data_IF_992659169747
#
_entry.id   IF_992659169747
#
_cell.length_a   1.000
_cell.length_b   1.000
_cell.length_c   1.000
_cell.angle_alpha   90.00
_cell.angle_beta   90.00
_cell.angle_gamma   90.00
#
_symmetry.space_group_name_H-M   'P 1'
#
loop_
_entity.id
_entity.type
_entity.pdbx_description
1 polymer ?
#
# COMPACT_ATOMS: atom_id res chain seq x y z
N UNK A 1 1.52 -13.98 -19.27
CA UNK A 1 1.69 -15.11 -18.17
C UNK A 1 2.60 -14.26 -16.98
N UNK A 2 2.15 -14.20 -15.72
CA UNK A 2 3.24 -13.56 -14.70
C UNK A 2 4.17 -14.76 -14.33
N UNK A 3 5.41 -14.82 -14.42
CA UNK A 3 6.00 -15.85 -13.48
C UNK A 3 5.67 -16.20 -12.44
N UNK A 4 5.82 -16.96 -12.04
CA UNK A 4 6.09 -17.73 -10.32
C UNK A 4 6.78 -17.47 -9.60
N UNK A 5 6.39 -17.08 -8.17
CA UNK A 5 6.90 -16.23 -7.53
C UNK A 5 7.83 -14.38 -7.70
N UNK A 6 6.75 -13.95 -8.74
CA UNK A 6 7.55 -12.52 -8.50
C UNK A 6 6.68 -11.54 -7.55
N UNK A 7 7.48 -10.65 -8.21
CA UNK A 7 6.60 -9.37 -7.03
C UNK A 7 5.73 -8.42 -7.94
N UNK A 8 4.79 -8.36 -7.80
CA UNK A 8 3.99 -7.27 -8.62
C UNK A 8 3.93 -6.18 -8.39
N UNK A 9 4.52 -5.24 -9.48
CA UNK A 9 5.08 -4.15 -9.39
C UNK A 9 4.79 -3.19 -10.31
N UNK A 10 3.11 -3.02 -10.80
CA UNK A 10 2.45 -2.12 -11.58
C UNK A 10 1.74 -1.23 -10.68
N UNK A 11 1.68 0.03 -11.54
CA UNK A 11 1.78 1.26 -10.80
C UNK A 11 0.77 2.10 -11.06
N UNK A 12 -0.19 1.34 -11.51
CA UNK A 12 -1.50 2.15 -11.67
C UNK A 12 -2.42 0.95 -11.50
N UNK A 13 -3.04 1.46 -10.26
CA UNK A 13 -4.14 0.54 -9.93
C UNK A 13 -4.95 -0.63 -10.23
N UNK A 14 -5.88 0.55 -11.49
CA UNK A 14 -6.60 -0.76 -12.47
C UNK A 14 -5.59 -1.93 -13.35
N UNK A 15 -4.91 -1.21 -13.99
CA UNK A 15 -3.79 -2.69 -14.49
C UNK A 15 -3.39 -3.37 -13.55
N UNK A 16 -3.41 -3.31 -11.96
CA UNK A 16 -2.79 -4.49 -10.77
C UNK A 16 -4.36 -5.14 -11.09
N UNK A 17 -5.63 -4.59 -10.67
CA UNK A 17 -7.10 -5.18 -10.89
C UNK A 17 -7.47 -6.15 -11.99
N UNK A 18 -7.45 -5.69 -12.86
CA UNK A 18 -6.96 -6.13 -14.14
C UNK A 18 -6.14 -7.64 -14.39
N UNK A 19 -5.04 -7.45 -13.73
CA UNK A 19 -3.96 -8.39 -13.80
C UNK A 19 -4.51 -9.35 -12.36
N UNK A 20 -5.13 -9.02 -11.16
CA UNK A 20 -5.55 -10.02 -10.47
C UNK A 20 -6.45 -10.84 -10.81
N UNK A 21 -7.62 -9.84 -11.57
CA UNK A 21 -8.83 -10.54 -11.69
C UNK A 21 -8.92 -11.82 -12.66
N UNK A 22 -7.40 -11.34 -13.37
CA UNK A 22 -7.58 -12.62 -14.32
C UNK A 22 -7.04 -13.64 -13.65
N UNK A 23 -6.53 -13.97 -12.36
CA UNK A 23 -6.53 -15.34 -11.44
C UNK A 23 -7.76 -15.70 -11.08
N UNK A 24 -8.28 -16.77 -11.41
CA UNK A 24 -9.12 -17.64 -10.73
C UNK A 24 -8.69 -18.24 -9.66
N UNK A 25 -8.71 -18.54 -8.28
CA UNK A 25 -8.61 -19.86 -7.55
C UNK A 25 -10.17 -19.66 -6.83
N UNK A 26 -9.95 -21.21 -6.07
CA UNK A 26 -11.50 -21.42 -5.29
C UNK A 26 -11.38 -20.78 -4.07
N UNK A 27 -10.08 -20.22 -3.89
CA UNK A 27 -9.59 -19.50 -2.81
C UNK A 27 -8.39 -18.38 -2.80
N UNK A 28 -8.85 -17.41 -2.08
CA UNK A 28 -7.84 -16.43 -2.59
C UNK A 28 -7.52 -15.30 -1.01
N UNK A 29 -6.13 -15.18 -0.94
CA UNK A 29 -6.16 -14.29 0.75
C UNK A 29 -4.58 -13.48 0.13
N UNK A 30 -4.88 -12.39 1.24
CA UNK A 30 -3.80 -11.93 1.95
C UNK A 30 -3.31 -11.72 2.95
N UNK A 31 -1.93 -11.74 3.00
CA UNK A 31 -1.00 -11.49 4.11
C UNK A 31 -0.43 -10.54 4.42
N UNK A 32 -1.53 -9.48 5.17
CA UNK A 32 -0.69 -8.00 5.36
C UNK A 32 0.86 -8.32 6.65
N UNK A 33 1.19 -7.25 6.17
CA UNK A 33 2.82 -6.86 6.70
C UNK A 33 3.53 -8.50 7.10
N UNK A 34 3.54 -9.42 6.03
CA UNK A 34 3.66 -11.12 6.25
C UNK A 34 5.55 -10.85 6.75
N UNK A 35 6.25 -9.66 6.76
CA UNK A 35 7.70 -10.12 6.95
C UNK A 35 8.60 -10.92 6.18
N UNK A 36 9.18 -11.97 6.89
CA UNK A 36 9.73 -12.99 6.46
C UNK A 36 9.09 -14.20 5.02
N UNK A 37 8.05 -14.04 4.91
CA UNK A 37 6.89 -14.87 4.28
C UNK A 37 6.67 -16.15 4.59
N UNK A 38 7.00 -16.74 5.88
CA UNK A 38 6.96 -18.33 6.84
C UNK A 38 5.46 -18.55 6.92
N UNK A 39 4.12 -17.67 6.91
CA UNK A 39 2.84 -17.90 6.83
C UNK A 39 2.40 -18.16 5.86
N UNK A 40 3.07 -17.28 4.55
CA UNK A 40 2.22 -17.21 3.63
C UNK A 40 3.05 -18.21 2.72
N UNK A 41 3.93 -18.82 3.09
CA UNK A 41 4.67 -20.28 2.80
C UNK A 41 3.81 -21.41 2.72
N UNK A 42 3.45 -21.57 4.47
CA UNK A 42 2.90 -22.37 4.96
C UNK A 42 1.28 -22.94 4.00
N UNK A 43 0.77 -21.59 4.37
CA UNK A 43 -0.99 -21.20 3.29
C UNK A 43 -0.95 -21.74 2.46
N UNK A 44 0.10 -21.12 1.20
CA UNK A 44 0.04 -21.21 -0.21
C UNK A 44 0.37 -22.96 -0.05
N UNK A 45 1.49 -23.50 0.65
CA UNK A 45 1.66 -25.23 0.84
C UNK A 45 0.32 -26.15 1.11
N UNK A 46 -0.50 -25.80 2.18
CA UNK A 46 -1.59 -26.52 2.56
C UNK A 46 -2.71 -25.81 1.78
N UNK A 47 -3.41 -25.14 1.18
CA UNK A 47 -3.84 -24.94 -0.37
C UNK A 47 -3.35 -24.53 -1.71
N UNK A 48 -2.50 -25.66 -2.29
CA UNK A 48 -1.92 -25.14 -3.69
C UNK A 48 -3.02 -24.80 -4.76
N UNK A 49 -4.27 -25.02 -4.35
CA UNK A 49 -5.03 -24.79 -5.35
C UNK A 49 -5.97 -22.99 -5.11
N UNK A 50 -5.36 -22.71 -4.09
CA UNK A 50 -5.64 -20.96 -3.80
C UNK A 50 -4.63 -20.19 -4.02
N UNK A 51 -4.88 -18.71 -4.30
CA UNK A 51 -4.07 -17.87 -4.26
C UNK A 51 -3.68 -17.35 -3.44
N UNK A 52 -2.66 -16.66 -3.16
CA UNK A 52 -2.26 -15.96 -1.62
C UNK A 52 -1.10 -14.79 -2.57
N UNK A 53 -1.65 -13.71 -1.65
CA UNK A 53 -0.50 -12.27 -1.66
C UNK A 53 -0.11 -11.85 -0.59
N UNK A 54 1.22 -11.18 -0.71
CA UNK A 54 1.93 -10.74 0.73
C UNK A 54 2.13 -9.29 0.12
N UNK A 55 1.47 -8.15 1.48
CA UNK A 55 1.74 -7.10 0.99
C UNK A 55 2.67 -6.36 2.09
N UNK A 56 3.63 -6.00 2.21
CA UNK A 56 4.88 -5.79 3.02
C UNK A 56 5.74 -4.47 2.72
N UNK A 57 5.68 -3.36 3.51
CA UNK A 57 6.48 -2.29 3.31
C UNK A 57 8.32 -2.29 2.99
N UNK A 58 8.38 -3.48 3.93
CA UNK A 58 10.50 -3.48 3.77
C UNK A 58 10.61 -4.34 2.72
N UNK A 59 11.45 -3.95 1.76
CA UNK A 59 11.76 -4.65 0.48
C UNK A 59 12.92 -5.70 1.19
N UNK A 60 13.24 -5.19 2.21
CA UNK A 60 14.15 -6.75 2.48
C UNK A 60 13.38 -8.04 2.96
N UNK A 61 12.22 -7.68 3.47
CA UNK A 61 11.30 -8.51 3.97
C UNK A 61 10.65 -9.20 2.82
N UNK A 62 10.59 -8.32 1.73
CA UNK A 62 10.19 -9.14 0.20
C UNK A 62 11.11 -9.73 -0.09
N UNK A 63 11.82 -9.29 -0.01
CA UNK A 63 13.35 -10.33 -0.53
C UNK A 63 13.55 -11.22 0.23
N UNK A 64 13.04 -11.60 1.43
CA UNK A 64 13.42 -12.78 1.77
C UNK A 64 12.25 -13.81 1.73
N UNK A 65 10.96 -13.28 1.47
CA UNK A 65 9.80 -14.07 1.07
C UNK A 65 9.81 -14.67 -0.48
N UNK A 66 10.17 -13.67 -1.33
CA UNK A 66 10.62 -14.43 -2.73
C UNK A 66 11.76 -15.46 -2.46
N UNK A 67 13.01 -15.19 -2.13
CA UNK A 67 13.83 -16.36 -1.92
C UNK A 67 13.25 -17.50 -0.97
N UNK A 68 12.48 -17.32 -0.28
CA UNK A 68 11.69 -18.54 0.36
C UNK A 68 10.57 -19.25 -0.43
N UNK A 69 9.61 -18.10 -1.22
CA UNK A 69 8.54 -18.67 -2.39
C UNK A 69 8.95 -19.65 -3.40
N UNK A 70 10.65 -18.89 -3.93
CA UNK A 70 11.27 -19.70 -5.22
C UNK A 70 12.07 -20.99 -4.48
N UNK A 71 12.38 -20.88 -3.43
CA UNK A 71 13.12 -22.50 -2.76
C UNK A 71 12.22 -23.54 -2.67
N UNK A 72 10.54 -22.93 -2.46
CA UNK A 72 9.65 -24.04 -2.16
C UNK A 72 8.76 -24.36 -3.69
N UNK A 73 9.13 -23.87 -4.41
CA UNK A 73 8.37 -23.52 -5.77
C UNK A 73 6.97 -23.17 -5.98
N UNK A 74 6.78 -22.19 -5.48
CA UNK A 74 5.43 -21.79 -4.67
C UNK A 74 4.84 -21.09 -6.17
N UNK A 75 4.03 -21.57 -6.74
CA UNK A 75 3.40 -20.86 -8.21
C UNK A 75 2.28 -19.83 -7.90
N UNK A 76 1.60 -20.03 -6.76
CA UNK A 76 0.32 -19.65 -6.23
C UNK A 76 0.73 -18.63 -5.16
N UNK A 77 1.98 -17.77 -4.75
CA UNK A 77 2.32 -17.19 -4.35
C UNK A 77 2.51 -15.57 -4.85
N UNK A 78 1.98 -14.42 -4.63
CA UNK A 78 2.49 -13.39 -5.69
C UNK A 78 2.62 -11.98 -4.12
N UNK A 79 3.68 -11.26 -4.57
CA UNK A 79 4.42 -10.26 -3.35
C UNK A 79 3.80 -8.96 -3.72
N UNK A 80 3.47 -8.47 -2.80
CA UNK A 80 3.42 -6.98 -3.26
C UNK A 80 4.33 -6.00 -2.24
N UNK A 81 4.65 -4.79 -2.66
CA UNK A 81 5.41 -3.89 -2.13
C UNK A 81 4.61 -2.45 -1.74
N UNK A 82 4.32 -1.98 -0.75
CA UNK A 82 3.81 -0.96 -0.47
C UNK A 82 2.78 -0.82 1.07
N UNK A 83 2.20 0.29 1.20
CA UNK A 83 1.08 0.09 1.96
C UNK A 83 0.18 -0.40 2.39
N UNK A 84 -0.39 -1.25 2.92
CA UNK A 84 -1.87 -2.26 2.57
C UNK A 84 -2.97 -1.70 2.35
N UNK A 85 -2.78 -0.64 3.11
CA UNK A 85 -4.35 -0.31 3.42
C UNK A 85 -4.53 0.34 1.58
N UNK A 86 -3.92 1.22 1.38
CA UNK A 86 -3.72 1.77 -0.26
C UNK A 86 -3.64 0.54 -1.20
N UNK A 87 -3.02 -0.10 -1.01
CA UNK A 87 -2.73 -1.39 -1.98
C UNK A 87 -4.07 -2.46 -1.74
N UNK A 88 -4.73 -2.42 -0.53
CA UNK A 88 -6.08 -3.37 -0.69
C UNK A 88 -7.20 -2.89 -1.43
N UNK A 89 -7.27 -1.44 -1.36
CA UNK A 89 -8.40 -0.44 -1.68
C UNK A 89 -8.05 -0.08 -2.94
N UNK A 90 -7.03 0.05 -3.52
CA UNK A 90 -6.88 0.49 -4.83
C UNK A 90 -6.56 -0.44 -5.57
N UNK A 91 -5.94 -1.40 -5.21
CA UNK A 91 -5.40 -2.11 -6.31
C UNK A 91 -5.90 -4.23 -6.38
N UNK A 92 -6.75 -4.16 -5.61
CA UNK A 92 -7.52 -5.67 -5.92
C UNK A 92 -8.76 -4.85 -6.18
N UNK A 93 -10.00 -6.24 -6.71
CA UNK A 93 -10.88 -6.03 -6.90
C UNK A 93 -11.98 -6.08 -6.40
N UNK A 94 -12.65 -5.51 -6.13
CA UNK A 94 -14.11 -5.15 -4.60
C UNK A 94 -14.74 -7.01 -4.67
N UNK A 95 -15.09 -7.64 -3.79
CA UNK A 95 -15.92 -8.64 -2.85
C UNK A 95 -15.15 -9.95 -3.73
N UNK A 96 -13.81 -9.88 -3.89
CA UNK A 96 -12.49 -10.61 -4.34
C UNK A 96 -11.76 -11.69 -3.30
N UNK A 97 -11.60 -11.16 -2.12
CA UNK A 97 -11.13 -12.06 -1.46
C UNK A 97 -11.82 -12.50 -0.51
N UNK A 98 -11.41 -14.23 -0.48
CA UNK A 98 -11.98 -14.92 0.98
C UNK A 98 -11.45 -15.15 1.67
N UNK A 99 -10.39 -14.41 2.54
CA UNK A 99 -9.75 -14.03 3.56
C UNK A 99 -8.23 -13.09 3.97
N UNK A 100 -8.68 -12.21 4.58
CA UNK A 100 -7.40 -11.05 4.64
C UNK A 100 -6.89 -11.48 6.15
N UNK A 101 -5.47 -11.93 6.63
CA UNK A 101 -4.54 -12.60 7.62
C UNK A 101 -3.78 -11.03 7.98
N UNK A 102 -3.51 -10.84 9.13
CA UNK A 102 -2.45 -10.05 9.74
C UNK A 102 -1.63 -10.78 11.06
N UNK A 103 -0.53 -10.96 10.75
CA UNK A 103 0.10 -11.57 11.89
C UNK A 103 0.80 -10.53 12.70
N UNK A 104 1.14 -10.15 14.00
CA UNK A 104 1.89 -9.27 14.73
C UNK A 104 2.35 -7.74 13.80
N UNK A 105 1.15 -7.21 13.74
CA UNK A 105 1.59 -6.35 13.31
C UNK A 105 2.05 -5.33 14.26
N UNK A 106 2.61 -3.76 14.18
CA UNK A 106 3.56 -3.39 14.79
C UNK A 106 2.37 -2.65 15.84
N UNK A 107 2.50 -2.48 17.23
CA UNK A 107 1.77 -2.47 18.18
C UNK A 107 1.15 -0.93 18.62
N UNK A 108 2.24 -0.34 18.15
CA UNK A 108 2.19 1.39 18.60
C UNK A 108 2.05 1.76 20.10
N UNK A 109 2.84 1.16 21.05
CA UNK A 109 2.49 1.15 22.41
C UNK A 109 1.71 2.16 22.94
N UNK A 110 2.00 3.39 22.36
CA UNK A 110 2.15 4.97 22.94
C UNK A 110 0.39 5.23 22.41
N UNK A 111 -0.72 5.71 23.16
CA UNK A 111 -1.76 5.82 22.78
C UNK A 111 -1.68 6.78 21.68
N UNK A 112 -0.86 8.29 21.64
CA UNK A 112 -0.74 9.55 20.61
C UNK A 112 -0.58 8.41 19.67
N UNK A 113 0.20 7.23 19.41
CA UNK A 113 0.54 6.87 18.03
C UNK A 113 -0.54 5.30 17.80
N UNK A 114 -1.54 5.64 18.44
CA UNK A 114 -2.96 4.54 17.69
C UNK A 114 -3.02 4.57 16.73
N UNK A 115 -3.37 6.01 16.33
CA UNK A 115 -3.42 6.50 15.15
C UNK A 115 -2.92 5.58 13.65
N UNK A 116 -1.75 5.10 14.29
CA UNK A 116 -0.68 4.33 13.14
C UNK A 116 -0.99 2.97 12.97
N UNK A 117 -1.74 2.49 13.40
CA UNK A 117 -2.21 1.12 13.95
C UNK A 117 -2.76 0.79 12.61
N UNK A 118 -2.64 -0.32 11.65
CA UNK A 118 -3.54 -1.01 10.33
C UNK A 118 -4.93 -0.86 10.28
N UNK A 119 -5.14 -1.49 11.81
CA UNK A 119 -6.54 -1.34 12.08
C UNK A 119 -7.39 -0.07 12.66
N UNK A 120 -6.74 1.33 12.30
CA UNK A 120 -7.38 2.21 13.13
C UNK A 120 -8.34 2.72 11.76
N UNK A 121 -8.83 3.88 11.62
CA UNK A 121 -9.79 4.89 11.17
C UNK A 121 -9.75 4.44 9.13
N UNK A 122 -10.78 3.68 9.21
CA UNK A 122 -11.35 3.29 7.54
C UNK A 122 -10.79 1.84 7.02
N UNK A 123 -9.95 1.06 7.74
CA UNK A 123 -9.82 -0.23 7.45
C UNK A 123 -11.04 -1.20 7.78
N UNK A 124 -11.97 -0.93 8.35
CA UNK A 124 -13.14 -1.63 8.21
C UNK A 124 -13.83 -1.23 6.98
N UNK A 125 -13.64 0.05 6.25
CA UNK A 125 -14.35 0.10 4.82
C UNK A 125 -13.08 -0.73 3.68
N UNK A 126 -11.65 -0.71 3.82
CA UNK A 126 -11.13 -1.67 3.36
C UNK A 126 -11.34 -2.74 3.19
N UNK A 127 -11.34 -3.32 4.70
CA UNK A 127 -11.40 -4.63 4.64
C UNK A 127 -13.26 -5.03 3.79
N UNK A 128 -14.21 -4.25 4.00
CA UNK A 128 -15.93 -4.29 3.72
C UNK A 128 -15.67 -3.81 2.37
N UNK A 129 -14.49 -3.70 1.89
CA UNK A 129 -14.51 -3.09 0.00
C UNK A 129 -13.95 -4.57 -0.50
N UNK A 130 -12.83 -5.72 0.10
CA UNK A 130 -11.99 -6.59 -1.04
C UNK A 130 -13.04 -7.92 -0.69
N UNK A 131 -13.22 -7.96 0.76
CA UNK A 131 -13.67 -9.38 1.16
C UNK A 131 -15.28 -9.66 0.39
N UNK A 132 -15.30 -10.68 -0.26
CA UNK A 132 -16.64 -11.50 -0.28
C UNK A 132 -17.36 -11.47 0.83
N UNK A 133 -18.79 -11.58 0.67
CA UNK A 133 -20.11 -11.44 1.98
C UNK A 133 -18.82 -13.14 2.23
N UNK A 134 -18.89 -13.34 3.65
CA UNK A 134 -18.97 -14.84 3.87
C UNK A 134 -17.19 -14.30 4.56
N UNK A 135 -16.32 -13.60 3.79
CA UNK A 135 -15.17 -13.80 3.58
C UNK A 135 -14.81 -13.02 5.01
N UNK A 136 -13.58 -13.92 5.41
CA UNK A 136 -12.57 -13.62 6.82
C UNK A 136 -11.39 -12.70 6.95
N UNK A 137 -11.55 -12.05 8.07
CA UNK A 137 -10.23 -10.93 8.54
C UNK A 137 -9.93 -11.84 10.24
N UNK A 138 -8.48 -12.78 10.31
CA UNK A 138 -8.15 -12.70 10.88
C UNK A 138 -6.33 -12.07 11.48
N UNK A 139 -6.71 -11.13 12.68
CA UNK A 139 -5.52 -10.18 13.22
C UNK A 139 -5.21 -11.64 14.62
N UNK A 140 -3.60 -11.56 14.40
CA UNK A 140 -3.17 -12.02 15.43
C UNK A 140 -1.89 -11.10 16.05
N UNK A 141 -2.12 -11.03 17.23
CA UNK A 141 -1.36 -10.08 18.22
C UNK A 141 -0.75 -10.42 19.63
N UNK A 142 0.72 -10.28 19.88
CA UNK A 142 1.33 -10.32 21.47
C UNK A 142 0.89 -8.97 22.07
N UNK A 143 -0.08 -8.13 21.29
CA UNK A 143 -0.21 -6.95 22.51
C UNK A 143 -1.76 -7.12 22.67
N UNK A 144 -2.25 -6.83 24.02
CA UNK A 144 -3.35 -6.87 24.76
C UNK A 144 -4.16 -5.65 24.24
N UNK A 145 -4.22 -4.29 24.41
CA UNK A 145 -4.49 -3.83 24.15
C UNK A 145 -4.56 -3.15 22.77
N UNK A 146 -4.24 -3.30 21.43
CA UNK A 146 -4.45 -3.35 20.25
C UNK A 146 -5.26 -4.73 19.51
N UNK A 147 -5.65 -6.24 20.54
CA UNK A 147 -6.24 -6.81 20.28
C UNK A 147 -7.94 -5.99 21.14
N UNK A 148 -7.94 -5.42 21.80
CA UNK A 148 -9.24 -4.47 22.05
C UNK A 148 -9.36 -3.80 21.63
N UNK A 149 -8.46 -2.88 20.88
CA UNK A 149 -8.53 -1.67 20.14
C UNK A 149 -9.33 -2.38 18.87
N UNK A 150 -9.08 -2.64 18.25
CA UNK A 150 -9.20 -3.87 17.06
C UNK A 150 -10.72 -4.56 16.74
N UNK A 151 -11.04 -5.00 18.15
CA UNK A 151 -11.85 -5.43 18.89
C UNK A 151 -13.34 -4.29 18.95
N UNK A 152 -12.73 -3.31 19.15
CA UNK A 152 -13.86 -2.42 18.89
C UNK A 152 -14.13 -1.41 17.17
N UNK A 153 -12.76 -1.70 16.88
CA UNK A 153 -12.63 -0.35 15.76
C UNK A 153 -13.52 -1.06 14.51
N UNK A 154 -12.88 -2.32 14.07
CA UNK A 154 -13.41 -2.98 13.28
C UNK A 154 -14.59 -3.11 13.11
N UNK A 155 -15.91 -3.63 14.17
CA UNK A 155 -17.07 -3.68 13.87
C UNK A 155 -17.84 -2.82 14.13
N UNK A 156 -17.17 -1.41 13.83
CA UNK A 156 -18.13 -0.07 13.95
C UNK A 156 -18.36 -0.31 12.78
N UNK A 157 -17.66 -0.63 11.48
CA UNK A 157 -18.29 -0.76 10.32
C UNK A 157 -19.37 -1.79 9.95
N UNK A 158 -20.66 -0.98 9.48
CA UNK A 158 -21.74 -2.08 9.70
C UNK A 158 -22.13 -3.49 8.73
N UNK A 159 -21.07 -3.31 7.72
CA UNK A 159 -20.81 -4.71 7.16
C UNK A 159 -19.74 -5.71 7.66
N UNK A 160 -19.15 -5.76 8.74
CA UNK A 160 -18.38 -6.23 9.23
C UNK A 160 -18.38 -6.96 10.75
N UNK A 161 -18.27 -8.33 10.91
CA UNK A 161 -18.78 -8.47 12.44
C UNK A 161 -17.84 -9.58 12.98
N UNK A 162 -17.26 -9.46 14.46
CA UNK A 162 -16.73 -10.30 15.26
C UNK A 162 -16.91 -11.49 15.62
N UNK A 163 -16.36 -12.61 15.06
CA UNK A 163 -16.95 -13.72 15.44
C UNK A 163 -16.18 -14.74 16.48
N UNK A 164 -14.82 -14.02 16.83
CA UNK A 164 -14.27 -14.95 17.90
C UNK A 164 -13.09 -13.50 18.33
N UNK A 165 -12.97 -13.80 19.42
CA UNK A 165 -11.56 -12.71 20.30
C UNK A 165 -11.26 -13.96 21.16
N UNK A 166 -10.10 -15.05 21.14
CA UNK A 166 -9.15 -15.97 21.62
C UNK A 166 -8.15 -15.48 22.06
N UNK A 167 -8.08 -15.50 23.82
CA UNK A 167 -6.73 -15.55 24.29
C UNK A 167 -5.60 -17.14 24.21
N UNK A 168 -4.71 -17.26 23.78
CA UNK A 168 -3.53 -18.39 23.84
C UNK A 168 -3.97 -19.44 22.81
N UNK A 169 -4.92 -18.89 21.71
CA UNK A 169 -5.44 -20.08 20.52
C UNK A 169 -4.51 -21.15 20.33
N UNK A 170 -5.07 -22.15 20.10
CA UNK A 170 -4.00 -23.27 19.33
C UNK A 170 -3.73 -23.22 17.67
N UNK A 171 -3.05 -23.24 17.01
CA UNK A 171 -2.91 -22.24 16.12
C UNK A 171 -2.20 -23.38 15.05
N UNK A 172 -2.33 -23.84 14.11
CA UNK A 172 -1.65 -24.65 13.34
C UNK A 172 -0.11 -23.88 12.79
N UNK A 173 0.16 -23.29 12.35
CA UNK A 173 1.09 -22.27 12.05
C UNK A 173 1.59 -21.26 12.88
N UNK A 174 2.40 -21.43 13.27
CA UNK A 174 3.47 -20.37 14.04
C UNK A 174 4.11 -19.68 13.19
N UNK A 175 4.33 -18.40 13.11
CA UNK A 175 5.01 -17.62 12.92
C UNK A 175 6.79 -17.61 13.87
N UNK A 176 7.71 -17.25 13.08
CA UNK A 176 8.90 -17.21 13.89
C UNK A 176 8.65 -15.72 15.31
N UNK A 177 8.02 -14.48 15.22
CA UNK A 177 6.89 -13.71 15.65
C UNK A 177 6.41 -14.42 17.21
N UNK A 178 5.33 -15.28 16.54
CA UNK A 178 4.58 -16.16 17.76
C UNK A 178 5.56 -17.04 18.56
N UNK A 179 6.82 -17.94 18.04
CA UNK A 179 7.66 -18.35 18.78
C UNK A 179 8.15 -17.38 19.47
N UNK A 180 8.79 -16.76 18.90
CA UNK A 180 9.70 -15.86 19.70
C UNK A 180 8.88 -14.78 20.86
N UNK A 181 7.65 -14.67 20.78
CA UNK A 181 6.34 -14.05 21.98
C UNK A 181 6.17 -15.00 23.36
N UNK A 182 5.85 -16.34 22.69
CA UNK A 182 5.62 -17.52 23.63
C UNK A 182 6.87 -17.28 24.42
N UNK A 183 7.78 -17.94 23.78
CA UNK A 183 9.38 -17.92 24.71
C UNK A 183 9.70 -16.82 25.19
N UNK A 184 8.95 -15.31 25.01
CA UNK A 184 8.96 -14.47 25.93
C UNK A 184 8.15 -14.40 27.20
N UNK A 185 7.18 -15.27 27.68
CA UNK A 185 5.98 -15.18 28.32
C UNK A 185 4.85 -14.48 27.70
N UNK A 186 4.85 -13.88 26.67
CA UNK A 186 3.65 -13.23 25.93
C UNK A 186 2.29 -13.82 25.68
N UNK A 187 1.03 -13.29 26.35
CA UNK A 187 0.01 -13.91 25.54
C UNK A 187 -0.03 -13.51 24.44
N UNK A 188 -1.21 -14.48 23.40
CA UNK A 188 -1.27 -14.45 21.94
C UNK A 188 -2.67 -14.11 21.98
N UNK A 189 -3.51 -13.02 21.54
CA UNK A 189 -4.57 -12.75 21.18
C UNK A 189 -4.92 -13.03 19.92
N UNK A 190 -5.51 -13.35 18.96
CA UNK A 190 -6.97 -14.16 18.03
C UNK A 190 -7.63 -13.42 18.05
N UNK A 191 -8.01 -12.42 16.64
CA UNK A 191 -9.27 -11.87 16.64
C UNK A 191 -10.03 -12.64 14.85
N UNK A 192 -11.48 -12.79 15.29
CA UNK A 192 -11.64 -13.36 13.67
C UNK A 192 -12.79 -12.51 13.50
N UNK A 193 -12.82 -12.09 12.02
CA UNK A 193 -14.13 -10.72 11.74
C UNK A 193 -14.53 -11.43 10.68
N UNK A 194 -16.01 -11.34 10.23
CA UNK A 194 -16.13 -11.73 8.89
C UNK A 194 -17.24 -10.48 8.03
N UNK A 195 -17.08 -10.76 7.37
CA UNK A 195 -18.23 -9.76 6.48
C UNK A 195 -19.36 -10.04 5.95
N UNK A 196 -20.72 -9.40 6.60
CA UNK A 196 -21.85 -9.87 6.68
C UNK A 196 -22.75 -9.01 5.61
N UNK A 197 -22.79 -8.49 5.14
CA UNK A 197 -22.99 -7.09 4.16
C UNK A 197 -22.47 -6.98 2.76
N UNK A 198 -23.05 -6.40 1.53
CA UNK A 198 -22.34 -6.28 1.05
C UNK A 198 -21.95 -4.41 0.98
N UNK A 199 -20.87 -4.00 0.54
CA UNK A 199 -20.43 -2.62 0.76
C UNK A 199 -19.66 -2.02 -0.34
N UNK A 200 -19.92 -1.24 -0.72
CA UNK A 200 -19.90 -0.16 -2.16
C UNK A 200 -18.15 0.73 -1.41
N UNK A 201 -17.44 0.67 -1.82
CA UNK A 201 -16.42 1.23 -1.37
C UNK A 201 -15.59 2.24 -2.09
N UNK A 202 -15.58 3.15 -1.59
CA UNK A 202 -14.97 4.29 -2.29
C UNK A 202 -13.59 4.26 -2.33
N UNK A 203 -13.00 4.67 -4.13
CA UNK A 203 -11.36 4.37 -4.57
C UNK A 203 -11.43 6.28 -4.21
N UNK A 204 -10.32 6.36 -4.48
CA UNK A 204 -9.17 7.68 -4.48
C UNK A 204 -9.49 8.56 -5.80
N UNK A 205 -9.97 7.66 -7.35
CA UNK A 205 -10.30 8.13 -8.26
C UNK A 205 -9.46 7.65 -8.65
N UNK A 206 -8.96 7.94 -10.62
CA UNK A 206 -8.29 7.88 -11.59
C UNK A 206 -7.18 9.02 -11.45
N UNK A 207 -6.09 9.02 -10.77
CA UNK A 207 -5.34 10.78 -11.44
C UNK A 207 -4.87 10.13 -12.91
N UNK A 208 -4.32 11.39 -13.46
CA UNK A 208 -3.85 11.60 -15.03
C UNK A 208 -2.80 10.78 -15.23
N UNK A 209 -3.05 9.83 -16.07
CA UNK A 209 -2.48 8.83 -16.71
C UNK A 209 -0.87 8.86 -17.09
N UNK A 210 -0.94 10.19 -18.04
CA UNK A 210 0.32 10.65 -18.33
C UNK A 210 1.09 11.86 -17.27
N UNK A 211 2.03 11.35 -16.82
CA UNK A 211 2.85 11.94 -15.52
C UNK A 211 3.81 12.34 -16.25
N UNK A 212 3.75 12.89 -17.72
CA UNK A 212 5.22 13.39 -18.40
C UNK A 212 4.59 14.47 -19.55
N UNK A 213 4.95 15.42 -19.23
CA UNK A 213 5.04 16.61 -20.65
C UNK A 213 5.94 17.43 -21.07
N UNK A 214 6.21 17.40 -22.76
CA UNK A 214 6.96 18.49 -22.68
C UNK A 214 6.24 19.84 -23.33
N UNK A 215 7.15 20.98 -23.24
CA UNK A 215 6.84 22.27 -22.62
C UNK A 215 8.26 23.17 -23.75
N UNK A 216 6.99 23.88 -24.67
CA UNK A 216 7.77 24.75 -25.36
C UNK A 216 8.89 25.94 -25.35
N UNK A 217 8.67 26.27 -23.48
CA UNK A 217 9.73 27.11 -23.30
C UNK A 217 10.20 26.83 -22.77
N UNK A 218 11.44 27.60 -22.24
CA UNK A 218 13.29 27.05 -21.56
C UNK A 218 12.88 26.83 -20.41
N UNK A 219 13.72 25.72 -20.25
CA UNK A 219 13.49 25.62 -18.66
C UNK A 219 14.41 26.40 -17.75
N UNK A 220 13.51 26.96 -16.82
CA UNK A 220 13.76 27.60 -15.82
C UNK A 220 14.76 27.53 -15.19
N UNK A 221 15.71 28.97 -14.46
CA UNK A 221 16.91 28.97 -13.74
C UNK A 221 16.27 28.17 -12.57
N UNK A 222 17.72 27.23 -11.63
CA UNK A 222 17.46 26.80 -10.53
C UNK A 222 16.26 28.04 -9.11
N UNK A 223 16.91 29.60 -9.53
CA UNK A 223 16.37 29.84 -8.95
C UNK A 223 15.28 30.54 -9.13
N UNK A 224 14.32 30.25 -10.25
CA UNK A 224 13.33 29.67 -10.52
C UNK A 224 12.46 29.10 -10.08
N UNK A 225 13.02 27.83 -10.15
CA UNK A 225 12.14 26.77 -9.68
C UNK A 225 12.30 26.34 -8.20
N UNK A 226 13.72 26.75 -7.16
CA UNK A 226 13.61 27.41 -5.84
C UNK A 226 12.04 27.54 -5.28
N UNK A 227 11.93 28.52 -6.05
CA UNK A 227 10.61 28.94 -5.75
C UNK A 227 9.32 28.29 -5.30
N UNK A 228 9.52 27.29 -5.91
CA UNK A 228 8.37 25.99 -5.59
C UNK A 228 8.57 25.50 -4.31
N UNK A 229 10.18 25.23 -3.73
CA UNK A 229 10.39 24.98 -2.53
C UNK A 229 9.27 25.11 -1.05
N UNK A 230 8.88 24.46 -0.46
CA UNK A 230 7.80 25.17 0.37
C UNK A 230 6.43 25.27 0.03
N UNK A 231 5.99 24.97 -1.22
CA UNK A 231 4.76 25.60 -1.61
C UNK A 231 4.06 24.47 -1.38
N UNK A 232 2.73 24.32 -1.08
CA UNK A 232 2.29 23.70 -0.28
C UNK A 232 0.44 23.82 -1.66
N UNK A 233 0.10 22.63 -2.08
CA UNK A 233 -1.09 22.82 -3.38
C UNK A 233 -2.37 22.03 -2.47
N UNK A 234 -3.24 21.66 -3.23
CA UNK A 234 -4.32 20.51 -2.20
C UNK A 234 -5.61 20.81 -3.19
N UNK A 235 -6.47 19.66 -3.33
CA UNK A 235 -8.13 19.68 -3.77
C UNK A 235 -8.49 18.77 -3.17
N UNK A 236 -9.57 18.85 -2.76
CA UNK A 236 -10.51 17.99 -1.27
C UNK A 236 -9.57 17.53 -0.43
N UNK A 237 -9.66 16.38 -0.45
CA UNK A 237 -8.80 15.17 0.31
C UNK A 237 -7.01 15.22 -0.10
N UNK A 238 -6.91 15.53 -1.68
CA UNK A 238 -5.66 15.48 -1.74
C UNK A 238 -4.88 16.87 -1.29
N UNK A 239 -3.22 16.26 -0.84
CA UNK A 239 -2.64 17.58 -0.13
C UNK A 239 -1.19 17.19 -1.20
N UNK A 240 -0.40 18.36 -1.49
CA UNK A 240 1.41 17.98 -2.12
C UNK A 240 1.99 19.13 -1.39
N UNK A 241 3.36 19.05 -1.65
CA UNK A 241 4.46 19.97 -0.90
C UNK A 241 5.44 19.66 -1.55
N UNK A 242 5.91 20.55 -2.04
CA UNK A 242 7.28 20.62 -2.78
C UNK A 242 8.56 20.74 -1.74
N UNK A 243 9.37 20.14 -1.79
CA UNK A 243 10.00 19.84 -0.35
C UNK A 243 11.44 20.73 -0.72
N UNK A 244 11.81 19.61 -1.58
CA UNK A 244 13.54 20.28 -1.96
C UNK A 244 13.76 20.51 -3.69
N UNK A 245 14.58 21.25 -4.39
CA UNK A 245 14.97 21.20 -5.14
C UNK A 245 16.44 20.88 -5.92
N UNK A 246 16.71 19.77 -6.69
CA UNK A 246 18.07 19.83 -6.80
C UNK A 246 18.47 19.74 -8.33
N UNK A 247 19.79 20.28 -8.45
CA UNK A 247 20.48 20.71 -9.67
C UNK A 247 21.56 19.66 -10.57
N UNK A 248 22.04 19.18 -11.19
CA UNK A 248 23.17 18.71 -12.12
C UNK A 248 23.62 19.89 -12.89
N UNK A 249 25.04 19.28 -12.94
CA UNK A 249 25.76 20.86 -14.20
C UNK A 249 25.13 20.45 -15.49
N UNK A 250 24.50 18.88 -15.89
CA UNK A 250 23.67 19.79 -17.08
C UNK A 250 22.47 20.30 -17.11
N UNK A 251 22.27 20.98 -15.90
CA UNK A 251 20.74 21.54 -16.18
C UNK A 251 19.04 20.84 -15.82
N UNK A 252 19.54 19.75 -15.70
CA UNK A 252 18.25 18.60 -15.18
C UNK A 252 18.06 18.67 -13.30
N UNK A 253 16.88 19.07 -13.16
CA UNK A 253 16.37 19.77 -12.02
C UNK A 253 15.64 18.34 -11.43
N UNK A 254 15.63 17.85 -9.84
CA UNK A 254 14.82 17.26 -9.62
C UNK A 254 14.28 18.05 -8.18
N UNK A 255 13.15 17.62 -8.44
CA UNK A 255 12.00 18.53 -7.36
C UNK A 255 11.47 17.05 -6.56
N UNK A 256 11.58 17.71 -5.34
CA UNK A 256 11.00 16.85 -4.04
C UNK A 256 9.66 16.71 -3.97
N UNK A 257 8.75 15.90 -3.94
CA UNK A 257 7.69 16.20 -3.80
C UNK A 257 7.13 14.76 -2.65
N UNK A 258 6.11 15.40 -1.68
CA UNK A 258 5.98 14.43 -0.90
C UNK A 258 4.19 14.96 -1.50
N UNK A 259 3.27 13.94 -1.36
CA UNK A 259 2.18 13.76 -1.19
C UNK A 259 1.46 13.21 -0.52
N UNK A 260 0.05 13.60 -0.28
CA UNK A 260 -1.15 13.03 0.88
C UNK A 260 -2.23 12.76 0.14
N UNK A 261 -3.08 11.20 0.45
CA UNK A 261 -4.04 11.17 0.08
C UNK A 261 -5.48 10.48 0.99
N UNK A 262 -5.97 11.02 1.32
CA UNK A 262 -6.52 10.19 2.96
C UNK A 262 -5.82 9.60 3.71
N UNK A 263 -4.34 10.04 3.96
CA UNK A 263 -3.72 9.36 4.96
C UNK A 263 -2.64 8.37 3.89
N UNK A 264 -2.60 8.28 2.69
CA UNK A 264 -1.57 7.85 1.79
C UNK A 264 -0.26 8.33 1.47
N UNK A 265 0.72 8.59 1.92
CA UNK A 265 1.42 9.49 1.93
C UNK A 265 2.70 8.38 0.70
N UNK A 266 3.25 9.88 -0.10
CA UNK A 266 3.96 9.17 -1.11
C UNK A 266 4.86 10.09 -1.39
N UNK A 267 6.91 9.45 -1.50
CA UNK A 267 7.38 10.89 -1.39
C UNK A 267 8.05 9.96 -3.18
N UNK A 268 8.51 11.04 -3.80
CA UNK A 268 8.84 11.26 -5.01
C UNK A 268 9.74 12.04 -5.80
N UNK A 269 10.27 12.19 -6.83
CA UNK A 269 10.62 13.40 -7.74
C UNK A 269 10.03 13.78 -8.89
N UNK A 270 9.52 14.98 -9.06
CA UNK A 270 9.75 15.20 -10.48
C UNK A 270 11.25 15.48 -11.24
N UNK A 271 11.26 15.58 -12.21
CA UNK A 271 12.35 15.50 -13.36
C UNK A 271 12.34 16.24 -14.32
N UNK A 272 12.68 17.29 -14.59
CA UNK A 272 12.35 18.41 -14.77
C UNK A 272 14.02 18.60 -16.28
N UNK A 273 13.80 18.44 -17.40
CA UNK A 273 15.02 18.06 -18.23
C UNK A 273 14.76 19.50 -19.35
N UNK A 274 15.66 20.33 -19.73
CA UNK A 274 15.93 20.83 -20.95
C UNK A 274 16.15 19.91 -22.36
N UNK A 275 15.13 20.06 -22.97
CA UNK A 275 15.33 19.66 -24.25
C UNK A 275 14.72 20.76 -25.34
N UNK A 276 16.05 20.90 -26.04
CA UNK A 276 16.18 21.93 -27.07
C UNK A 276 15.58 23.22 -26.60
N UNK A 277 14.96 23.50 -27.22
CA UNK A 277 14.60 25.44 -26.98
C UNK A 277 13.50 25.04 -25.43
N UNK A 278 12.97 24.50 -25.31
CA UNK A 278 11.82 23.77 -24.06
C UNK A 278 12.46 22.93 -23.00
N UNK A 279 11.29 22.73 -22.30
CA UNK A 279 11.42 21.89 -21.46
C UNK A 279 10.71 20.51 -21.39
N UNK A 280 11.19 19.51 -20.58
CA UNK A 280 10.65 18.19 -20.40
C UNK A 280 10.07 18.04 -19.14
N UNK A 281 8.75 17.87 -17.93
CA UNK A 281 8.87 17.54 -16.78
C UNK A 281 8.41 15.81 -16.79
N UNK A 282 8.74 15.09 -16.25
CA UNK A 282 8.44 13.88 -15.67
C UNK A 282 8.61 12.98 -14.51
N UNK A 283 7.46 12.63 -14.18
CA UNK A 283 7.88 11.65 -12.95
C UNK A 283 9.69 10.91 -12.92
N UNK A 284 10.54 10.83 -11.95
CA UNK A 284 12.24 10.34 -11.68
C UNK A 284 11.67 8.86 -11.89
N UNK A 285 12.19 8.38 -12.62
CA UNK A 285 12.66 7.24 -12.71
C UNK A 285 13.48 5.92 -11.67
N UNK A 286 13.86 6.27 -10.86
CA UNK A 286 13.96 6.14 -9.23
C UNK A 286 12.93 5.72 -8.57
N UNK A 287 12.22 6.40 -8.01
CA UNK A 287 10.94 6.57 -7.11
C UNK A 287 9.44 6.30 -7.78
N UNK A 288 9.11 6.25 -8.83
CA UNK A 288 7.91 5.87 -9.69
C UNK A 288 6.60 5.57 -8.59
N UNK A 289 6.26 7.02 -8.00
CA UNK A 289 4.71 6.95 -7.14
C UNK A 289 3.60 6.11 -8.06
N UNK A 290 2.59 5.83 -7.26
CA UNK A 290 0.82 5.51 -7.51
C UNK A 290 0.73 7.00 -8.25
N UNK A 291 0.10 6.67 -9.44
CA UNK A 291 -0.70 8.07 -10.18
C UNK A 291 -2.35 8.16 -8.95
N UNK A 292 -2.04 9.23 -8.26
CA UNK A 292 -3.41 9.40 -7.16
C UNK A 292 -3.50 10.84 -7.29
N UNK A 293 -5.03 11.11 -6.77
CA UNK A 293 -5.11 12.26 -7.32
C UNK A 293 -4.05 13.63 -7.10
N UNK A 294 -3.25 13.39 -5.43
CA UNK A 294 -2.68 14.42 -5.28
C UNK A 294 -1.10 14.27 -6.24
N UNK A 295 -0.44 13.48 -6.83
CA UNK A 295 0.08 13.29 -7.52
C UNK A 295 0.10 13.87 -8.87
N UNK A 296 -1.13 13.52 -9.10
CA UNK A 296 -1.72 14.29 -10.47
C UNK A 296 -1.85 15.76 -10.09
N UNK A 297 -2.04 16.20 -9.59
CA UNK A 297 -2.50 17.65 -9.18
C UNK A 297 -1.20 18.53 -8.54
N UNK A 298 -0.34 17.68 -7.77
CA UNK A 298 1.80 18.38 -7.97
C UNK A 298 2.06 18.49 -9.35
N UNK A 299 1.39 17.40 -10.20
CA UNK A 299 2.39 16.97 -11.36
C UNK A 299 1.66 18.92 -12.03
N UNK A 300 0.66 18.87 -12.54
CA UNK A 300 -0.79 20.14 -12.99
C UNK A 300 0.34 21.45 -12.33
N UNK A 301 0.47 21.54 -11.18
CA UNK A 301 0.95 22.34 -10.64
C UNK A 301 2.46 22.84 -11.08
N UNK A 302 2.93 21.93 -11.19
CA UNK A 302 4.59 22.07 -12.33
C UNK A 302 4.40 22.16 -13.37
N UNK A 303 3.63 21.66 -13.93
CA UNK A 303 3.50 22.06 -15.25
C UNK A 303 3.03 23.43 -15.80
N UNK A 304 1.55 24.26 -14.91
CA UNK A 304 1.27 25.46 -14.55
C UNK A 304 2.17 26.88 -14.40
N UNK A 305 3.61 26.12 -13.35
CA UNK A 305 4.21 27.02 -13.07
C UNK A 305 5.19 27.35 -14.39
N UNK A 306 5.49 26.48 -15.01
CA UNK A 306 6.55 25.92 -16.18
C UNK A 306 6.01 26.38 -17.55
N UNK A 307 5.03 26.95 -17.38
CA UNK A 307 3.61 27.28 -18.59
C UNK A 307 3.93 29.05 -18.39
N UNK A 308 3.17 29.25 -17.33
CA UNK A 308 3.13 30.53 -16.72
C UNK A 308 4.66 31.44 -16.61
N UNK A 309 5.22 30.55 -16.34
CA UNK A 309 6.78 31.55 -15.98
C UNK A 309 6.62 32.38 -14.65
N UNK A 310 7.24 31.99 -13.76
CA UNK A 310 7.56 32.50 -11.99
C UNK A 310 7.16 33.42 -11.85
N UNK A 311 6.02 34.30 -11.40
CA UNK A 311 5.42 35.73 -11.15
C UNK A 311 6.73 36.27 -10.15
#
# INVERSE_FOLDING_TARGET
MIPLGDILARRDPASMIQMISNHKAPFSAVEIGFGNGEFLQHAALERPDGLFFGIEVSINCVMKALKRTRRSSLGNVRLLLGDARFLLNECFPEDWLDAVYMNFPCPWPKSRHAKRRVTSWGFGDVLAGVLKIGGLFELVTDDERYAEDAAITIPSHPAIEMEAFEADPLRKVRTKYERKWMEAGRRIYLLRFRKERSFRRKTLGRGVEELHKALERPCPELRELSTLTGREGGQKEARWVFRDCYINPEGVVLLETLTSDEGFEQSFFFRIVPRGQGCMVKVDASTRPFTTPSVSGAFLEVVSFLEGGGL
#
